data_IF_637706541133
#
_entry.id   IF_637706541133
#
_cell.length_a   1.000
_cell.length_b   1.000
_cell.length_c   1.000
_cell.angle_alpha   90.00
_cell.angle_beta   90.00
_cell.angle_gamma   90.00
#
_symmetry.space_group_name_H-M   'P 1'
#
loop_
_entity.id
_entity.type
_entity.pdbx_description
1 polymer ?
#
# COMPACT_ATOMS: atom_id res chain seq x y z
N UNK A 1 23.45 -14.69 30.01
CA UNK A 1 22.33 -15.54 29.35
C UNK A 1 21.97 -16.84 29.72
N UNK A 2 22.92 -17.31 30.84
CA UNK A 2 22.20 -19.18 31.39
C UNK A 2 20.44 -18.37 32.58
N UNK A 3 20.67 -17.10 32.91
CA UNK A 3 19.24 -17.20 33.44
C UNK A 3 17.79 -16.84 32.37
N UNK A 4 17.84 -16.17 31.15
CA UNK A 4 17.24 -16.19 30.62
C UNK A 4 16.41 -17.82 30.05
N UNK A 5 17.66 -18.59 29.88
CA UNK A 5 17.13 -19.80 28.78
C UNK A 5 16.28 -20.59 30.08
N UNK A 6 16.76 -20.51 31.30
CA UNK A 6 16.28 -21.21 32.40
C UNK A 6 15.07 -20.90 32.68
N UNK A 7 14.32 -19.26 32.72
CA UNK A 7 13.46 -18.84 33.11
C UNK A 7 12.18 -18.85 31.65
N UNK A 8 12.59 -19.21 30.73
CA UNK A 8 11.84 -19.31 29.07
C UNK A 8 11.60 -21.15 29.43
N UNK A 9 12.34 -22.15 29.77
CA UNK A 9 12.34 -23.41 29.43
C UNK A 9 11.71 -23.38 30.96
N UNK A 10 11.54 -22.98 32.25
CA UNK A 10 10.56 -22.60 33.19
C UNK A 10 8.51 -22.81 32.66
N UNK A 11 8.84 -21.08 32.02
CA UNK A 11 7.37 -20.87 31.38
C UNK A 11 6.69 -21.78 30.01
N UNK A 12 7.68 -22.40 29.51
CA UNK A 12 7.14 -23.19 28.61
C UNK A 12 6.66 -24.46 28.64
N UNK A 13 7.01 -25.17 30.16
CA UNK A 13 6.31 -26.02 31.03
C UNK A 13 5.54 -25.20 31.80
N UNK A 14 5.13 -24.58 32.02
CA UNK A 14 3.73 -23.60 32.54
C UNK A 14 2.91 -23.47 31.60
N UNK A 15 3.04 -23.28 30.85
CA UNK A 15 1.88 -22.95 29.46
C UNK A 15 1.77 -24.17 28.48
N UNK A 16 1.99 -25.45 28.97
CA UNK A 16 2.30 -26.77 28.61
C UNK A 16 0.99 -27.42 29.14
N UNK A 17 1.67 -27.03 30.51
CA UNK A 17 0.59 -27.77 31.44
C UNK A 17 -0.72 -26.80 31.79
N UNK A 18 -0.71 -25.52 31.39
CA UNK A 18 -1.66 -24.92 31.34
C UNK A 18 -2.99 -25.12 30.34
N UNK A 19 -2.40 -25.51 29.03
CA UNK A 19 -3.21 -25.95 27.64
C UNK A 19 -3.37 -27.23 27.88
N UNK A 20 -2.62 -28.16 29.10
CA UNK A 20 -3.69 -29.35 28.98
C UNK A 20 -4.40 -29.65 29.81
N UNK A 21 -5.07 -28.30 30.04
CA UNK A 21 -6.01 -28.59 31.55
C UNK A 21 -7.52 -28.30 30.44
N UNK A 22 -8.66 -29.08 30.79
CA UNK A 22 -10.20 -28.96 30.37
C UNK A 22 -10.34 -27.38 30.50
N UNK A 23 -11.13 -27.19 29.02
CA UNK A 23 -11.60 -25.86 28.03
C UNK A 23 -12.24 -25.08 29.32
N UNK A 24 -12.47 -25.47 30.58
CA UNK A 24 -13.60 -25.14 31.12
C UNK A 24 -12.83 -24.28 32.59
N UNK A 25 -11.84 -24.60 32.67
CA UNK A 25 -10.56 -24.19 33.80
C UNK A 25 -9.61 -23.44 33.33
N UNK A 26 -9.47 -23.04 32.20
CA UNK A 26 -8.59 -22.16 31.40
C UNK A 26 -8.99 -21.03 31.70
N UNK A 27 -7.90 -20.10 32.51
CA UNK A 27 -7.80 -18.64 32.36
C UNK A 27 -7.06 -18.32 30.94
N UNK A 28 -8.23 -17.69 29.90
CA UNK A 28 -7.89 -17.17 28.62
C UNK A 28 -6.78 -16.11 28.77
N UNK A 29 -6.89 -15.64 29.81
CA UNK A 29 -6.11 -14.03 29.55
C UNK A 29 -4.63 -14.43 30.30
N UNK A 30 -4.87 -15.50 31.38
CA UNK A 30 -3.59 -15.94 31.64
C UNK A 30 -2.74 -16.13 31.09
N UNK A 31 -3.35 -17.40 29.99
CA UNK A 31 -3.04 -18.28 28.71
C UNK A 31 -2.08 -17.31 28.15
N UNK A 32 -2.58 -16.30 27.53
CA UNK A 32 -2.19 -15.14 27.08
C UNK A 32 -1.13 -14.71 26.95
N UNK A 33 -1.12 -13.85 28.41
CA UNK A 33 0.20 -13.25 29.36
C UNK A 33 1.14 -14.03 29.18
N UNK A 34 1.39 -15.55 29.65
CA UNK A 34 2.33 -16.27 29.80
C UNK A 34 3.16 -16.71 28.01
N UNK A 35 2.08 -16.59 27.38
CA UNK A 35 2.56 -16.81 25.95
C UNK A 35 2.81 -15.47 25.18
N UNK A 36 2.81 -14.65 25.81
CA UNK A 36 3.43 -12.99 25.77
C UNK A 36 4.69 -13.31 26.28
N UNK A 37 5.32 -13.53 27.27
CA UNK A 37 5.89 -13.38 28.31
C UNK A 37 7.77 -14.42 27.53
N UNK A 38 6.69 -15.83 27.36
CA UNK A 38 7.56 -16.60 26.90
C UNK A 38 8.20 -16.35 24.95
N UNK A 39 7.42 -15.47 24.02
CA UNK A 39 7.74 -14.50 23.35
C UNK A 39 8.78 -13.54 23.25
N UNK A 40 8.79 -12.96 24.50
CA UNK A 40 9.62 -11.95 24.68
C UNK A 40 10.79 -12.36 25.24
N UNK A 41 11.18 -13.38 25.85
CA UNK A 41 11.57 -14.34 26.50
C UNK A 41 12.52 -14.94 25.55
N UNK A 42 11.87 -15.60 24.64
CA UNK A 42 12.94 -15.96 23.27
C UNK A 42 13.47 -15.18 22.75
N UNK A 43 12.81 -13.84 22.36
CA UNK A 43 12.97 -12.65 22.06
C UNK A 43 15.05 -12.34 22.23
N UNK A 44 14.26 -12.08 23.43
CA UNK A 44 15.66 -11.54 24.53
C UNK A 44 16.99 -12.40 24.28
N UNK A 45 16.70 -14.11 24.24
CA UNK A 45 17.74 -14.89 24.45
C UNK A 45 18.54 -14.83 22.61
N UNK A 46 17.89 -14.56 22.00
CA UNK A 46 18.26 -14.52 20.49
C UNK A 46 18.88 -13.21 19.94
N UNK A 47 18.16 -12.38 20.91
CA UNK A 47 18.54 -10.81 20.11
C UNK A 47 19.91 -10.49 20.00
N UNK A 48 21.00 -10.99 20.97
CA UNK A 48 22.42 -10.86 20.67
C UNK A 48 22.93 -10.76 20.28
N UNK A 49 22.58 -12.23 19.14
CA UNK A 49 23.57 -13.12 18.70
C UNK A 49 24.06 -12.56 17.34
N UNK A 50 25.20 -12.10 17.09
CA UNK A 50 25.52 -11.78 15.87
C UNK A 50 25.05 -12.46 14.42
N UNK A 51 24.88 -13.62 14.54
CA UNK A 51 24.64 -14.62 13.09
C UNK A 51 23.03 -14.02 12.84
N UNK A 52 21.94 -13.98 13.84
CA UNK A 52 20.52 -13.75 13.84
C UNK A 52 20.29 -12.58 13.72
N UNK A 53 20.91 -11.37 14.42
CA UNK A 53 21.05 -9.42 12.99
C UNK A 53 21.68 -9.98 11.94
N UNK A 54 22.95 -10.87 11.41
CA UNK A 54 23.10 -10.63 10.26
C UNK A 54 22.25 -11.36 9.23
N UNK A 55 21.68 -12.17 9.48
CA UNK A 55 20.57 -13.12 8.78
C UNK A 55 19.32 -12.34 8.74
N UNK A 56 18.91 -11.05 9.56
CA UNK A 56 17.92 -10.60 9.46
C UNK A 56 18.31 -9.12 8.55
N UNK A 57 19.40 -8.58 8.60
CA UNK A 57 20.33 -7.51 7.55
C UNK A 57 20.27 -7.45 6.41
N UNK A 58 20.74 -8.88 5.99
CA UNK A 58 21.09 -9.33 4.61
C UNK A 58 19.37 -10.34 4.31
N UNK A 59 18.57 -10.08 4.66
CA UNK A 59 17.27 -10.81 4.32
C UNK A 59 16.69 -12.31 3.78
N UNK A 60 17.46 -12.94 4.89
CA UNK A 60 17.93 -14.65 5.36
C UNK A 60 16.71 -14.42 6.66
N UNK A 61 16.18 -13.62 6.64
CA UNK A 61 15.02 -14.27 7.88
C UNK A 61 14.42 -14.82 7.83
N UNK A 62 13.90 -15.79 8.50
CA UNK A 62 12.77 -16.74 8.25
C UNK A 62 11.55 -16.18 9.76
N UNK A 63 10.68 -16.23 8.83
CA UNK A 63 9.28 -15.12 9.43
C UNK A 63 8.31 -16.29 10.32
N UNK A 64 9.00 -17.21 10.33
CA UNK A 64 8.38 -18.04 11.51
C UNK A 64 8.81 -18.10 12.86
N UNK A 65 9.98 -18.16 13.11
CA UNK A 65 10.78 -17.06 14.41
C UNK A 65 10.27 -16.39 14.89
N UNK A 66 9.98 -15.96 15.98
CA UNK A 66 9.28 -14.03 16.68
C UNK A 66 10.63 -13.06 16.50
N UNK A 67 12.37 -13.66 17.10
CA UNK A 67 12.83 -12.70 16.48
C UNK A 67 13.03 -12.09 15.43
N UNK A 68 12.84 -12.76 14.31
CA UNK A 68 13.37 -12.47 13.21
C UNK A 68 12.57 -11.19 13.30
N UNK A 69 10.95 -11.68 13.29
CA UNK A 69 9.78 -10.69 12.71
C UNK A 69 10.14 -8.96 13.97
N UNK A 70 10.80 -9.45 15.15
CA UNK A 70 10.31 -8.48 15.92
C UNK A 70 11.43 -7.53 15.32
N UNK A 71 12.84 -7.79 14.93
CA UNK A 71 13.76 -7.47 14.35
C UNK A 71 13.47 -6.68 13.31
N UNK A 72 12.70 -7.21 11.90
CA UNK A 72 12.30 -6.77 10.84
C UNK A 72 11.33 -5.48 11.26
N UNK A 73 10.45 -5.93 12.32
CA UNK A 73 9.28 -4.73 12.62
C UNK A 73 10.37 -3.35 13.23
N UNK A 74 11.44 -3.66 14.23
CA UNK A 74 12.34 -2.90 14.83
C UNK A 74 12.63 -1.85 13.99
N UNK A 75 13.14 -2.38 12.39
CA UNK A 75 14.15 -2.16 11.72
C UNK A 75 12.99 -1.16 10.87
N UNK A 76 11.93 -1.60 10.30
CA UNK A 76 10.73 -0.80 9.63
C UNK A 76 10.69 0.42 10.50
N UNK A 77 10.09 0.28 12.28
CA UNK A 77 9.72 1.26 12.87
C UNK A 77 10.82 2.64 12.94
N UNK A 78 12.06 2.03 13.46
CA UNK A 78 13.40 2.77 14.22
C UNK A 78 14.35 3.13 12.73
N UNK A 79 14.52 2.34 11.36
CA UNK A 79 15.43 2.20 10.63
C UNK A 79 14.64 3.81 9.66
N UNK A 80 13.92 4.28 9.99
CA UNK A 80 12.94 5.29 8.91
C UNK A 80 11.89 4.94 7.65
N UNK A 81 11.96 3.76 7.74
CA UNK A 81 11.26 3.31 6.64
C UNK A 81 9.73 3.65 6.27
N UNK A 82 8.64 3.80 7.60
CA UNK A 82 7.56 3.94 8.55
C UNK A 82 7.93 5.64 8.46
N UNK A 83 8.87 6.13 9.16
CA UNK A 83 8.19 7.41 9.00
C UNK A 83 8.73 8.31 7.43
N UNK A 84 9.54 7.32 6.66
CA UNK A 84 9.70 8.09 5.38
C UNK A 84 8.15 7.55 4.59
N UNK A 85 7.13 6.83 4.99
CA UNK A 85 6.10 6.70 4.17
C UNK A 85 5.15 7.51 5.11
N UNK A 86 4.84 7.60 6.38
CA UNK A 86 4.35 8.54 6.89
C UNK A 86 4.49 10.39 6.69
N UNK A 87 5.53 10.71 6.33
CA UNK A 87 5.91 11.82 5.65
C UNK A 87 5.27 11.83 4.45
N UNK A 88 5.06 11.33 3.52
CA UNK A 88 4.66 11.17 2.24
C UNK A 88 3.32 11.08 2.28
N UNK A 89 2.55 10.44 3.17
CA UNK A 89 1.27 9.98 3.22
C UNK A 89 0.52 11.76 3.82
N UNK A 90 1.24 12.20 4.29
CA UNK A 90 0.83 13.74 5.10
C UNK A 90 1.02 14.57 4.09
N UNK A 91 2.25 14.87 3.67
CA UNK A 91 3.36 16.03 2.89
C UNK A 91 2.06 15.79 1.68
N UNK A 92 1.57 14.79 0.99
CA UNK A 92 0.90 14.69 -0.48
C UNK A 92 -0.73 14.79 0.50
N UNK A 93 -1.24 15.04 1.55
CA UNK A 93 -2.45 14.43 1.74
C UNK A 93 -3.52 14.00 1.32
N UNK A 94 -2.88 12.20 1.64
CA UNK A 94 -3.66 11.50 1.42
C UNK A 94 -4.29 11.09 2.69
N UNK A 95 -3.84 11.65 3.76
CA UNK A 95 -4.82 11.88 5.69
C UNK A 95 -4.25 13.56 5.21
N UNK A 96 -5.43 13.95 4.77
CA UNK A 96 -7.05 13.29 5.06
C UNK A 96 -7.58 13.12 4.37
N UNK A 97 -7.56 13.40 3.30
CA UNK A 97 -8.55 13.34 1.84
C UNK A 97 -9.10 11.77 1.72
N UNK A 98 -8.23 10.87 1.79
CA UNK A 98 -8.55 9.32 1.90
C UNK A 98 -8.97 8.93 2.94
N UNK A 99 -8.85 9.29 4.43
CA UNK A 99 -8.63 8.56 5.59
C UNK A 99 -8.03 9.49 6.37
N UNK A 100 -8.96 9.83 7.38
CA UNK A 100 -8.72 10.54 8.64
C UNK A 100 -7.81 10.23 9.51
N UNK A 101 -7.52 9.08 9.53
CA UNK A 101 -5.92 8.68 10.20
C UNK A 101 -5.55 7.87 10.01
N UNK A 102 -4.37 7.24 9.83
CA UNK A 102 -3.86 6.09 9.05
C UNK A 102 -2.49 5.55 9.95
N UNK A 103 -2.16 4.00 10.51
CA UNK A 103 -1.36 3.32 11.71
C UNK A 103 -0.95 2.42 10.51
N UNK A 104 -0.05 2.32 10.21
CA UNK A 104 0.36 1.07 9.22
C UNK A 104 1.10 0.08 10.75
N UNK A 105 0.47 -0.74 10.59
CA UNK A 105 0.65 -2.41 10.99
C UNK A 105 2.01 -3.06 10.47
N UNK A 106 1.92 -3.19 9.17
CA UNK A 106 2.79 -3.89 8.34
C UNK A 106 2.98 -3.36 6.94
N UNK A 107 4.25 -3.59 6.88
CA UNK A 107 5.16 -3.13 5.20
C UNK A 107 4.48 -3.44 4.49
N UNK A 108 4.28 -2.73 3.40
CA UNK A 108 3.48 -2.56 1.86
C UNK A 108 4.96 -2.14 1.26
N UNK A 109 5.37 -2.81 0.70
CA UNK A 109 6.22 -2.21 -0.77
C UNK A 109 5.40 -2.89 -2.15
N UNK A 110 5.95 -1.43 -3.02
CA UNK A 110 5.75 -2.11 -4.35
C UNK A 110 6.82 -2.34 -5.74
N UNK A 111 6.84 -3.09 -6.80
CA UNK A 111 8.16 -2.98 -7.82
C UNK A 111 7.67 -3.07 -8.49
N UNK A 112 7.69 -2.02 -9.40
CA UNK A 112 7.37 -2.07 -10.63
C UNK A 112 8.97 -2.08 -11.72
N UNK A 113 8.59 -2.25 -12.92
CA UNK A 113 9.96 -2.60 -13.92
C UNK A 113 10.66 -0.57 -14.11
N UNK A 114 11.85 -0.87 -14.14
CA UNK A 114 12.61 0.61 -14.00
C UNK A 114 12.42 1.55 -15.39
N UNK A 115 12.18 2.81 -14.89
CA UNK A 115 12.03 3.67 -16.42
C UNK A 115 12.49 2.80 -17.81
N UNK A 116 11.76 3.31 -18.87
CA UNK A 116 12.82 3.21 -20.04
C UNK A 116 13.82 3.51 -20.21
N UNK A 117 14.54 3.23 -20.52
CA UNK A 117 16.09 4.39 -20.94
C UNK A 117 15.31 5.18 -21.86
N UNK A 118 15.62 6.22 -22.09
CA UNK A 118 15.86 7.74 -22.81
C UNK A 118 15.84 7.45 -24.05
N UNK A 119 17.13 6.35 -24.52
CA UNK A 119 17.28 6.17 -25.68
C UNK A 119 16.59 4.89 -26.44
N UNK A 120 16.14 5.25 -27.53
CA UNK A 120 14.95 4.44 -28.40
C UNK A 120 15.67 3.03 -28.87
N UNK A 121 17.25 3.72 -28.72
CA UNK A 121 17.93 2.05 -29.63
C UNK A 121 18.14 1.01 -28.34
N UNK A 122 17.97 1.64 -26.79
CA UNK A 122 18.38 0.92 -25.69
C UNK A 122 17.07 0.53 -25.50
N UNK A 123 16.19 0.88 -25.84
CA UNK A 123 14.79 0.47 -24.89
C UNK A 123 14.08 -0.71 -26.22
N UNK A 124 14.54 -0.90 -26.83
CA UNK A 124 14.41 -2.65 -27.56
C UNK A 124 15.50 -3.73 -26.94
N UNK A 125 16.48 -3.39 -26.41
CA UNK A 125 17.15 -4.27 -25.97
C UNK A 125 17.90 -4.60 -24.92
N UNK A 126 17.46 -3.51 -23.89
CA UNK A 126 18.01 -3.77 -22.67
C UNK A 126 16.51 -3.91 -21.92
N UNK A 127 16.90 -5.41 -21.25
CA UNK A 127 15.44 -5.82 -20.00
C UNK A 127 15.45 -5.15 -18.96
N UNK A 128 14.53 -4.18 -19.21
CA UNK A 128 14.13 -3.25 -17.51
C UNK A 128 13.84 -5.11 -16.39
N UNK A 129 14.64 -4.43 -15.39
CA UNK A 129 14.27 -5.21 -14.14
C UNK A 129 13.24 -4.65 -13.30
N UNK A 130 12.84 -4.63 -12.52
CA UNK A 130 12.07 -4.97 -11.54
C UNK A 130 13.07 -3.97 -10.06
N UNK A 131 12.26 -2.87 -9.74
CA UNK A 131 12.84 -2.12 -9.01
C UNK A 131 11.93 -1.77 -7.33
N UNK A 132 12.36 -1.77 -6.47
CA UNK A 132 11.62 -1.26 -5.23
C UNK A 132 10.96 0.45 -5.74
N UNK A 133 9.87 0.64 -5.21
CA UNK A 133 9.53 1.91 -5.52
C UNK A 133 9.45 2.57 -4.46
N UNK A 134 10.11 3.84 -3.93
CA UNK A 134 10.14 5.01 -3.10
C UNK A 134 8.69 5.37 -3.04
N UNK A 135 8.27 5.32 -1.29
CA UNK A 135 6.58 6.71 -1.33
C UNK A 135 6.89 7.59 -1.90
N UNK A 136 6.19 8.13 -2.86
CA UNK A 136 5.44 9.33 -3.31
C UNK A 136 6.40 9.34 -4.47
N UNK A 137 7.43 8.77 -4.79
CA UNK A 137 8.21 8.92 -6.25
C UNK A 137 7.20 8.99 -7.86
N UNK A 138 8.16 9.96 -8.74
CA UNK A 138 6.84 9.85 -9.60
C UNK A 138 7.86 8.59 -10.78
N UNK A 139 6.23 7.86 -11.06
CA UNK A 139 6.69 6.53 -11.86
C UNK A 139 6.03 7.30 -13.58
N UNK A 140 6.45 7.01 -14.82
CA UNK A 140 6.04 6.83 -15.92
C UNK A 140 4.82 6.16 -15.97
N UNK A 141 3.64 6.75 -16.64
CA UNK A 141 2.82 5.34 -17.34
C UNK A 141 2.94 4.35 -18.25
N UNK A 142 4.26 4.33 -18.53
CA UNK A 142 5.07 2.84 -19.49
C UNK A 142 5.14 2.14 -18.15
N UNK A 143 5.64 2.57 -17.15
CA UNK A 143 5.88 1.61 -15.98
C UNK A 143 4.78 1.00 -15.40
N UNK A 144 3.33 2.01 -15.01
CA UNK A 144 2.46 1.41 -14.57
C UNK A 144 0.88 0.99 -15.38
N UNK A 145 1.45 0.15 -16.74
CA UNK A 145 0.64 -0.29 -18.04
C UNK A 145 0.14 -1.79 -17.14
N UNK A 146 0.95 -2.43 -16.38
CA UNK A 146 0.96 -3.90 -16.00
C UNK A 146 0.89 -3.13 -14.49
N UNK A 147 -0.10 -4.24 -13.57
CA UNK A 147 -0.04 -4.63 -12.06
C UNK A 147 1.08 -4.62 -11.34
N UNK A 148 1.49 -4.11 -10.36
CA UNK A 148 2.85 -3.84 -9.58
C UNK A 148 3.36 -5.45 -8.98
N UNK A 149 4.01 -5.52 -8.97
CA UNK A 149 4.65 -6.82 -7.85
C UNK A 149 4.19 -6.33 -6.39
N UNK A 150 3.46 -6.73 -5.49
CA UNK A 150 2.94 -6.23 -4.02
C UNK A 150 3.87 -7.19 -3.24
N UNK A 151 4.87 -6.54 -2.23
CA UNK A 151 5.77 -7.48 -1.14
C UNK A 151 4.74 -7.05 0.13
N UNK A 152 4.69 -7.41 1.10
CA UNK A 152 4.32 -7.95 2.00
C UNK A 152 4.84 -8.25 3.26
N UNK A 153 5.29 -7.24 4.28
CA UNK A 153 5.94 -7.86 5.33
C UNK A 153 5.08 -7.80 6.63
N UNK A 154 4.93 -9.03 6.86
CA UNK A 154 3.87 -8.86 8.57
C UNK A 154 4.33 -9.14 9.46
N UNK A 155 4.39 -9.01 10.43
CA UNK A 155 4.86 -9.48 12.03
C UNK A 155 4.02 -10.18 12.91
N UNK A 156 2.57 -10.38 12.52
CA UNK A 156 1.56 -11.04 13.51
C UNK A 156 1.77 -12.71 12.75
N UNK A 157 1.05 -13.91 13.77
CA UNK A 157 1.44 -14.88 13.16
C UNK A 157 0.25 -15.35 12.59
N UNK A 158 -1.24 -14.75 13.17
CA UNK A 158 -2.22 -15.12 12.77
C UNK A 158 -2.65 -14.90 11.20
N UNK A 159 -3.21 -16.09 10.88
CA UNK A 159 -3.74 -16.18 8.88
C UNK A 159 -4.82 -14.60 8.96
N UNK A 160 -4.86 -13.34 8.42
CA UNK A 160 -5.75 -12.27 7.97
C UNK A 160 -6.55 -12.02 7.00
N UNK A 161 -7.20 -12.21 6.49
CA UNK A 161 -7.70 -11.27 5.27
C UNK A 161 -7.36 -10.15 5.07
N UNK A 162 -7.18 -9.34 3.82
CA UNK A 162 -7.03 -8.39 3.59
C UNK A 162 -7.50 -7.75 2.74
N UNK A 163 -7.73 -6.99 2.24
CA UNK A 163 -8.13 -6.07 0.58
C UNK A 163 -7.46 -4.81 0.50
N UNK A 164 -7.05 -5.28 -0.87
CA UNK A 164 -5.74 -4.31 -1.52
C UNK A 164 -6.82 -3.42 -2.41
N UNK A 165 -6.22 -2.07 -2.32
CA UNK A 165 -7.01 -1.24 -3.45
C UNK A 165 -6.49 -0.37 -3.91
N UNK A 166 -6.99 0.62 -5.20
CA UNK A 166 -5.88 1.22 -5.76
C UNK A 166 -6.38 2.69 -6.01
N UNK A 167 -6.43 3.51 -5.29
CA UNK A 167 -7.77 4.60 -5.49
C UNK A 167 -6.62 5.88 -6.07
N UNK A 168 -6.84 6.81 -7.47
CA UNK A 168 -6.45 7.98 -8.02
C UNK A 168 -7.39 9.04 -7.01
N UNK A 169 -6.80 9.73 -6.40
CA UNK A 169 -7.61 11.27 -5.90
C UNK A 169 -7.50 12.39 -6.14
N UNK A 170 -7.27 12.15 -7.76
CA UNK A 170 -6.94 13.81 -8.24
C UNK A 170 -7.10 13.64 -9.57
N UNK A 171 -8.79 12.88 -9.78
CA UNK A 171 -9.57 12.78 -11.11
C UNK A 171 -10.15 14.30 -11.69
N UNK A 172 -10.35 15.03 -12.06
CA UNK A 172 -10.89 16.05 -12.10
C UNK A 172 -12.42 15.74 -12.79
N UNK A 173 -12.96 16.68 -11.92
CA UNK A 173 -14.66 16.39 -12.04
C UNK A 173 -15.25 17.81 -12.27
N UNK A 174 -15.86 18.17 -13.77
CA UNK A 174 -16.05 19.32 -14.52
C UNK A 174 -17.09 19.76 -14.29
N UNK A 175 -18.38 18.80 -13.20
CA UNK A 175 -19.84 19.23 -12.84
C UNK A 175 -19.58 19.82 -11.92
N UNK A 176 -18.71 19.53 -11.23
CA UNK A 176 -18.79 19.87 -9.56
C UNK A 176 -17.78 21.00 -9.53
N UNK A 177 -16.67 21.46 -10.50
CA UNK A 177 -15.26 22.10 -10.59
C UNK A 177 -14.49 21.83 -9.47
N UNK A 178 -14.29 20.85 -8.84
CA UNK A 178 -13.61 19.79 -8.12
C UNK A 178 -12.89 18.62 -8.47
N UNK A 179 -12.11 17.94 -7.25
CA UNK A 179 -11.54 16.52 -7.50
C UNK A 179 -12.65 15.69 -7.25
N UNK A 180 -12.28 14.80 -8.17
CA UNK A 180 -13.27 13.24 -8.06
C UNK A 180 -12.18 11.99 -7.41
N UNK A 181 -11.99 10.69 -7.67
CA UNK A 181 -11.57 9.58 -7.39
C UNK A 181 -12.17 9.06 -8.19
N UNK A 182 -11.05 7.75 -8.45
CA UNK A 182 -11.04 7.00 -9.37
C UNK A 182 -10.27 5.09 -8.39
N UNK A 183 -10.93 4.62 -9.06
CA UNK A 183 -10.78 2.74 -8.61
C UNK A 183 -10.59 2.35 -9.59
N UNK A 184 -9.15 1.81 -9.42
CA UNK A 184 -8.08 1.58 -10.68
C UNK A 184 -7.72 -0.02 -10.39
N UNK A 185 -7.33 -1.02 -8.77
CA UNK A 185 -7.87 -2.15 -8.82
C UNK A 185 -8.26 -2.17 -7.31
N UNK A 186 -9.01 -3.43 -7.10
CA UNK A 186 -9.60 -3.70 -5.79
C UNK A 186 -9.69 -5.07 -5.78
N UNK A 187 -8.77 -5.85 -4.78
CA UNK A 187 -8.54 -7.50 -4.52
C UNK A 187 -9.01 -7.74 -2.69
N UNK A 188 -10.14 -8.29 -2.30
CA UNK A 188 -10.81 -8.29 -1.43
C UNK A 188 -10.12 -10.08 -0.91
N UNK A 189 -10.31 -10.31 0.13
CA UNK A 189 -10.01 -11.38 0.82
C UNK A 189 -8.89 -12.36 0.48
N UNK A 190 -7.61 -11.34 0.74
CA UNK A 190 -6.21 -11.70 0.14
C UNK A 190 -5.64 -12.25 1.47
N UNK A 191 -5.72 -13.74 1.73
CA UNK A 191 -5.32 -14.54 3.00
C UNK A 191 -3.67 -13.86 3.44
N UNK A 192 -3.45 -13.40 4.10
CA UNK A 192 -1.48 -12.97 4.67
C UNK A 192 -1.15 -13.40 6.15
N UNK A 193 -0.40 -13.66 6.24
CA UNK A 193 0.30 -13.97 7.54
C UNK A 193 1.50 -13.53 7.72
N UNK A 194 2.56 -13.77 8.74
CA UNK A 194 4.15 -13.91 8.44
C UNK A 194 4.58 -14.45 7.53
N UNK A 195 4.41 -15.85 7.77
CA UNK A 195 4.61 -16.93 6.82
C UNK A 195 3.93 -17.20 5.19
N UNK A 196 3.48 -15.86 4.89
CA UNK A 196 3.22 -15.29 3.33
C UNK A 196 4.26 -15.22 2.92
N UNK A 197 4.82 -16.18 1.69
CA UNK A 197 5.75 -16.14 0.98
C UNK A 197 5.32 -14.14 -0.25
N UNK A 198 6.08 -14.01 -0.43
CA UNK A 198 6.53 -12.25 -1.34
C UNK A 198 6.61 -12.76 -2.58
N UNK A 199 6.49 -12.67 -3.85
CA UNK A 199 5.33 -11.23 -3.90
C UNK A 199 4.18 -12.35 -3.56
N UNK A 200 3.20 -11.41 -2.80
CA UNK A 200 1.59 -12.00 -3.39
C UNK A 200 1.09 -13.11 -4.58
N UNK A 201 0.06 -13.41 -3.94
CA UNK A 201 -0.27 -14.51 -4.87
C UNK A 201 -0.98 -13.65 -5.77
N UNK A 202 -1.23 -14.38 -7.36
CA UNK A 202 -2.10 -13.44 -8.40
C UNK A 202 -3.47 -12.98 -8.47
N UNK A 203 -3.24 -11.35 -7.91
CA UNK A 203 -4.29 -10.51 -7.67
C UNK A 203 -5.16 -10.23 -8.92
N UNK A 204 -5.54 -11.11 -9.64
CA UNK A 204 -6.78 -10.77 -10.47
C UNK A 204 -7.76 -11.75 -10.67
N UNK A 205 -8.76 -11.74 -9.48
CA UNK A 205 -9.29 -12.64 -8.83
C UNK A 205 -10.96 -11.70 -9.04
N UNK A 206 -10.80 -10.29 -8.70
CA UNK A 206 -12.08 -9.53 -9.01
C UNK A 206 -12.05 -8.45 -9.16
N UNK A 207 -11.47 -7.48 -9.00
CA UNK A 207 -11.65 -6.42 -10.07
C UNK A 207 -10.54 -6.17 -11.15
N UNK A 208 -10.76 -5.89 -12.25
CA UNK A 208 -9.33 -6.07 -13.42
C UNK A 208 -8.66 -4.88 -13.10
N UNK A 209 -7.48 -4.70 -13.13
CA UNK A 209 -6.25 -3.39 -13.16
C UNK A 209 -6.38 -3.04 -14.39
N UNK A 210 -7.05 -1.57 -13.65
CA UNK A 210 -6.60 -0.24 -14.91
C UNK A 210 -5.65 0.22 -14.47
N UNK A 211 -4.79 0.15 -15.73
CA UNK A 211 -3.81 1.41 -14.94
C UNK A 211 -3.87 3.09 -15.20
N UNK A 212 -3.31 3.47 -14.52
CA UNK A 212 -2.86 4.90 -14.17
C UNK A 212 -2.81 5.66 -15.34
N UNK A 213 -3.72 6.91 -15.24
CA UNK A 213 -4.16 7.03 -16.63
C UNK A 213 -4.36 9.19 -16.44
N UNK A 214 -3.65 9.93 -15.56
CA UNK A 214 -3.77 11.29 -15.36
C UNK A 214 -4.40 11.97 -16.73
N UNK A 215 -5.06 12.89 -16.50
CA UNK A 215 -5.54 13.15 -18.05
C UNK A 215 -4.46 14.17 -18.10
N UNK A 216 -5.02 15.05 -19.85
CA UNK A 216 -4.05 15.81 -20.21
C UNK A 216 -4.28 17.46 -19.74
N UNK A 217 -3.50 17.77 -19.19
CA UNK A 217 -3.04 19.52 -18.88
C UNK A 217 -3.81 18.96 -16.81
N UNK A 218 -3.94 18.02 -16.29
CA UNK A 218 -4.05 17.81 -14.88
C UNK A 218 -2.62 17.98 -14.28
N UNK A 219 -2.56 18.64 -12.53
CA UNK A 219 -1.51 18.19 -12.19
C UNK A 219 -1.08 17.02 -12.50
N UNK A 220 -0.47 16.70 -11.16
CA UNK A 220 0.62 15.08 -10.76
C UNK A 220 -1.37 14.35 -10.31
N UNK A 221 -0.96 12.81 -10.24
CA UNK A 221 -2.04 12.16 -9.51
C UNK A 221 -1.56 11.24 -8.40
N UNK A 222 -2.21 11.14 -7.30
CA UNK A 222 -1.62 10.57 -6.36
C UNK A 222 -2.03 8.75 -5.83
N UNK A 223 -1.89 7.84 -5.98
CA UNK A 223 -2.42 6.75 -6.25
C UNK A 223 -2.04 5.98 -4.67
N UNK A 224 -2.84 5.91 -4.19
CA UNK A 224 -2.81 4.85 -2.42
C UNK A 224 -2.88 3.79 -2.76
N UNK A 225 -2.69 2.71 -1.99
CA UNK A 225 -2.59 1.44 -1.66
C UNK A 225 -2.86 0.87 -0.51
N UNK A 226 -4.23 1.13 0.00
CA UNK A 226 -4.42 1.10 1.55
C UNK A 226 -4.90 -0.47 1.89
N UNK A 227 -4.65 -1.20 2.53
CA UNK A 227 -5.07 -2.57 2.82
C UNK A 227 -5.31 -2.82 4.28
N UNK A 228 -6.64 -3.37 4.80
CA UNK A 228 -6.96 -3.43 5.96
C UNK A 228 -7.45 -4.77 6.08
N UNK A 229 -7.42 -5.22 7.34
CA UNK A 229 -8.05 -6.68 8.18
C UNK A 229 -9.20 -6.74 8.56
N UNK A 230 -10.24 -7.20 7.82
CA UNK A 230 -11.10 -7.38 8.32
C UNK A 230 -10.97 -9.06 9.06
N UNK A 231 -11.55 -9.34 10.27
CA UNK A 231 -11.23 -11.18 10.60
C UNK A 231 -12.08 -11.88 9.75
N UNK A 232 -13.38 -11.60 9.12
CA UNK A 232 -13.83 -12.47 8.56
C UNK A 232 -14.42 -11.97 7.05
N UNK A 233 -14.14 -12.65 5.74
CA UNK A 233 -14.29 -12.52 4.77
C UNK A 233 -15.35 -11.21 4.01
N UNK A 234 -14.89 -10.18 3.40
CA UNK A 234 -16.01 -9.45 3.24
C UNK A 234 -16.33 -10.08 1.52
N UNK A 235 -17.87 -9.70 1.44
CA UNK A 235 -18.74 -10.43 -0.02
C UNK A 235 -18.57 -8.82 -0.51
N UNK A 236 -17.80 -8.53 -1.45
CA UNK A 236 -17.58 -7.20 -2.15
C UNK A 236 -18.41 -7.36 -3.76
N UNK A 237 -19.34 -6.42 -4.24
CA UNK A 237 -19.48 -6.96 -5.15
C UNK A 237 -18.50 -6.60 -6.41
N UNK A 238 -18.24 -7.35 -7.86
CA UNK A 238 -17.50 -6.63 -8.80
C UNK A 238 -17.75 -5.59 -9.29
N UNK A 239 -16.88 -3.97 -8.90
CA UNK A 239 -17.70 -3.02 -9.56
C UNK A 239 -17.15 -2.98 -11.10
N UNK A 240 -17.89 -3.03 -12.06
CA UNK A 240 -18.24 -2.51 -12.83
C UNK A 240 -17.09 -0.67 -13.97
N UNK A 241 -16.59 -0.71 -14.90
CA UNK A 241 -16.13 0.58 -15.36
C UNK A 241 -16.62 1.62 -15.06
N UNK A 242 -18.36 1.33 -14.96
CA UNK A 242 -18.76 2.67 -14.71
C UNK A 242 -18.71 3.42 -13.42
N UNK A 243 -18.31 2.38 -12.55
CA UNK A 243 -18.84 2.49 -10.67
C UNK A 243 -17.36 2.93 -10.41
N UNK A 244 -16.34 2.64 -11.28
CA UNK A 244 -15.03 3.38 -10.65
C UNK A 244 -14.89 4.61 -10.19
N UNK A 245 -15.65 5.45 -11.44
CA UNK A 245 -15.47 7.13 -11.18
C UNK A 245 -16.38 7.23 -10.10
N UNK A 246 -15.47 8.21 -8.74
CA UNK A 246 -16.32 9.23 -7.84
C UNK A 246 -16.64 7.70 -6.71
N UNK A 247 -15.41 7.03 -7.31
CA UNK A 247 -15.53 5.84 -5.73
C UNK A 247 -14.72 6.59 -4.21
N UNK A 248 -15.94 6.96 -3.49
CA UNK A 248 -15.66 7.15 -2.13
C UNK A 248 -15.10 6.32 -1.31
N UNK A 249 -13.53 5.97 -0.74
CA UNK A 249 -13.40 5.16 -0.17
C UNK A 249 -13.66 5.33 1.33
N UNK A 250 -14.06 6.73 1.70
CA UNK A 250 -14.74 6.86 3.40
C UNK A 250 -16.32 6.48 2.93
N UNK A 251 -16.74 6.21 2.28
CA UNK A 251 -18.12 5.44 2.20
C UNK A 251 -18.38 3.99 1.85
N UNK A 252 -16.83 3.14 1.39
CA UNK A 252 -16.72 2.13 1.30
C UNK A 252 -16.40 1.67 2.38
N UNK A 253 -15.20 2.46 3.45
CA UNK A 253 -14.47 1.94 4.79
C UNK A 253 -16.08 1.94 6.01
N UNK A 254 -16.92 2.73 6.11
CA UNK A 254 -17.62 2.98 6.49
C UNK A 254 -19.03 1.30 6.45
N UNK A 255 -18.94 0.93 5.45
CA UNK A 255 -20.39 -0.05 4.82
C UNK A 255 -19.56 -1.22 4.97
N UNK A 256 -18.26 -1.67 5.06
CA UNK A 256 -17.63 -2.66 5.14
C UNK A 256 -16.81 -2.76 6.98
N UNK A 257 -16.66 -1.62 7.31
CA UNK A 257 -15.38 -1.62 8.64
C UNK A 257 -14.28 -0.82 8.62
N UNK A 258 -14.01 -0.97 7.38
CA UNK A 258 -12.38 -0.65 7.30
C UNK A 258 -11.87 0.73 7.86
N UNK A 259 -11.33 0.24 8.86
CA UNK A 259 -10.22 1.77 9.79
C UNK A 259 -8.75 1.96 9.76
N UNK A 260 -8.79 2.64 9.66
CA UNK A 260 -6.77 2.76 9.11
C UNK A 260 -6.44 3.18 10.70
N UNK A 261 -6.99 3.44 11.47
CA UNK A 261 -6.62 3.46 13.03
C UNK A 261 -6.62 2.30 13.21
N UNK A 262 -6.77 1.09 12.60
CA UNK A 262 -7.16 0.06 13.77
C UNK A 262 -5.83 -1.17 12.82
N UNK A 263 -5.35 -0.21 12.54
CA UNK A 263 -4.00 -1.06 11.38
C UNK A 263 -4.08 -0.73 9.62
N UNK A 264 -2.88 -1.83 9.16
CA UNK A 264 -3.23 -1.81 7.84
C UNK A 264 -1.98 -1.72 6.87
N UNK A 265 -1.83 -1.87 6.03
CA UNK A 265 -0.73 -1.05 4.94
C UNK A 265 -0.94 0.19 4.21
N UNK A 266 -0.30 0.62 3.65
CA UNK A 266 -0.01 1.87 2.60
C UNK A 266 0.76 2.09 2.02
N UNK A 267 0.91 2.19 0.63
CA UNK A 267 1.70 2.51 -0.15
C UNK A 267 1.08 3.54 -1.43
N UNK A 268 2.20 4.78 -1.69
CA UNK A 268 1.98 5.47 -2.77
C UNK A 268 2.57 5.80 -3.76
N UNK A 269 2.35 6.52 -4.88
CA UNK A 269 3.12 6.87 -5.91
C UNK A 269 2.49 8.04 -6.77
N UNK A 270 3.39 9.07 -6.92
CA UNK A 270 2.31 10.04 -8.12
C UNK A 270 3.11 9.56 -10.16
N UNK A 271 1.97 10.40 -10.51
CA UNK A 271 2.37 9.79 -11.96
C UNK A 271 1.96 11.33 -12.96
N UNK A 272 1.89 11.56 -13.99
CA UNK A 272 2.07 12.93 -14.45
C UNK A 272 1.38 12.48 -15.97
N UNK A 273 0.59 13.26 -16.24
CA UNK A 273 0.67 12.81 -17.88
C UNK A 273 1.54 12.67 -18.91
N UNK A 274 1.55 11.29 -20.06
CA UNK A 274 2.45 11.01 -21.13
C UNK A 274 1.88 10.92 -21.84
N UNK A 275 2.53 10.88 -22.97
CA UNK A 275 2.09 10.40 -24.29
C UNK A 275 1.49 9.23 -24.22
N UNK A 276 1.98 8.63 -23.65
CA UNK A 276 1.63 6.60 -23.07
C UNK A 276 0.35 6.48 -22.50
N UNK A 277 -0.18 7.48 -22.25
CA UNK A 277 -1.44 7.60 -21.33
C UNK A 277 -2.96 7.90 -22.51
N UNK A 278 -2.42 8.40 -23.42
CA UNK A 278 -3.14 8.75 -24.53
C UNK A 278 -3.10 6.88 -25.39
N UNK A 279 -2.25 6.27 -25.43
CA UNK A 279 -2.43 5.02 -25.62
C UNK A 279 -3.42 4.18 -24.61
N UNK A 280 -3.91 4.27 -23.22
CA UNK A 280 -4.38 3.89 -22.55
C UNK A 280 -5.83 4.03 -22.62
N UNK A 281 -6.08 5.54 -22.99
CA UNK A 281 -7.29 5.87 -23.32
C UNK A 281 -7.77 4.77 -24.41
N UNK A 282 -7.53 5.11 -26.01
CA UNK A 282 -7.81 4.16 -26.85
C UNK A 282 -7.81 2.56 -27.20
N UNK A 283 -6.84 2.19 -26.07
CA UNK A 283 -6.53 0.76 -26.18
C UNK A 283 -7.03 -0.24 -25.15
N UNK A 284 -6.84 0.76 -23.88
CA UNK A 284 -7.84 0.11 -22.74
C UNK A 284 -9.17 0.63 -22.27
N UNK A 285 -8.82 1.96 -22.37
CA UNK A 285 -10.39 2.63 -21.90
C UNK A 285 -11.33 2.41 -22.84
N UNK A 286 -10.91 2.27 -24.32
CA UNK A 286 -11.95 2.72 -25.44
C UNK A 286 -12.48 3.84 -25.08
N UNK A 287 -12.21 4.85 -24.86
CA UNK A 287 -12.73 6.15 -25.00
C UNK A 287 -11.78 7.52 -25.38
N UNK A 288 -12.20 8.40 -25.65
CA UNK A 288 -11.71 9.66 -25.93
C UNK A 288 -10.83 10.25 -24.51
N UNK A 289 -9.84 11.00 -25.25
CA UNK A 289 -9.29 11.19 -24.16
C UNK A 289 -9.36 13.15 -23.60
N UNK A 290 -10.01 12.84 -22.40
CA UNK A 290 -10.56 14.59 -22.10
C UNK A 290 -8.85 15.36 -21.93
N UNK A 291 -9.18 16.67 -22.69
CA UNK A 291 -8.43 17.33 -22.27
C UNK A 291 -8.32 18.76 -21.68
N UNK A 292 -7.55 18.95 -20.66
CA UNK A 292 -8.10 20.55 -19.81
C UNK A 292 -7.02 21.22 -20.51
N UNK A 293 -7.10 22.57 -20.34
CA UNK A 293 -6.24 23.46 -20.65
C UNK A 293 -6.84 24.57 -19.15
N UNK A 294 -5.90 25.17 -18.67
CA UNK A 294 -5.44 26.42 -18.11
C UNK A 294 -6.99 27.31 -17.98
N UNK A 295 -7.74 27.91 -17.50
CA UNK A 295 -8.66 28.70 -17.91
C UNK A 295 -8.26 29.80 -18.36
N UNK A 296 -8.69 30.81 -19.43
CA UNK A 296 -7.78 32.13 -20.39
C UNK A 296 -7.96 33.14 -18.82
N UNK A 297 -6.64 33.67 -18.63
CA UNK A 297 -6.32 34.64 -17.88
C UNK A 297 -7.24 36.13 -18.17
N UNK A 298 -8.32 36.26 -17.94
CA UNK A 298 -8.99 37.54 -18.21
C UNK A 298 -7.95 38.83 -18.41
N UNK A 299 -7.63 39.20 -20.27
CA UNK A 299 -6.89 40.13 -20.08
C UNK A 299 -7.69 41.38 -19.41
N UNK A 300 -7.12 42.34 -18.70
CA UNK A 300 -7.67 43.40 -18.29
C UNK A 300 -7.60 44.50 -19.35
N UNK A 301 -7.25 44.15 -20.37
CA UNK A 301 -6.86 45.28 -21.53
C UNK A 301 -7.33 44.58 -22.92
N UNK A 302 -8.52 43.74 -23.18
CA UNK A 302 -9.27 43.19 -23.92
C UNK A 302 -9.79 44.13 -24.79
N UNK A 303 -10.97 44.99 -23.95
CA UNK A 303 -11.87 46.30 -24.35
C UNK A 303 -10.89 46.79 -24.92
N UNK A 304 -9.30 47.71 -24.38
CA UNK A 304 -8.83 48.33 -24.64
C UNK A 304 -7.78 48.20 -26.21
N UNK A 305 -7.50 46.63 -26.65
CA UNK A 305 -6.95 46.50 -28.07
C UNK A 305 -8.17 46.21 -29.16
N UNK A 306 -9.38 46.25 -28.41
CA UNK A 306 -10.40 46.21 -29.17
C UNK A 306 -11.12 47.53 -30.19
N UNK A 307 -10.47 48.25 -29.30
CA UNK A 307 -10.66 49.95 -29.84
C UNK A 307 -9.63 50.24 -30.77
N UNK A 308 -9.70 50.54 -32.20
CA UNK A 308 -8.89 51.08 -33.20
C UNK A 308 -7.88 52.90 -32.15
N UNK A 309 -6.98 52.08 -32.11
CA UNK A 309 -5.87 52.87 -31.68
C UNK A 309 -6.07 54.40 -32.32
N UNK A 310 -6.33 54.74 -33.29
CA UNK A 310 -6.68 56.14 -33.80
C UNK A 310 -7.91 56.33 -34.58
N UNK A 311 -8.68 57.39 -34.45
CA UNK A 311 -9.77 58.01 -34.97
C UNK A 311 -9.27 58.97 -36.55
#
# INVERSE_FOLDING_TARGET
MHGVDQELEDLQAKVKAEEDKPEGERDAQALEEMREKVRVLEIQAEANLPDVRWKARNGMADMSKPIYRHLLEQKWREEGDLDLLMERIYQMNVVPDMLPELHPSFDLRIRYLEPPPKNNYLRTRVKRKLKQVEPGIFLVPEQTRRPPEVYTTLFHTDTRLYTLLMVDLDVPDTESQSFTTYLHWMQPNIPLSASTQSPTVPLDTHTRYVPPHPQRGTPYHRYVLPQSSPTEPIDIPVFQESDRLGFSFRAFAEQYGFDGARGGGAHMWREQWDETVSHIYKFTLKKDEPRFGKMPKPDPYAELKQKKKYL
#
